data_IF_034200912864
#
_entry.id   IF_034200912864
#
_cell.length_a   1.000
_cell.length_b   1.000
_cell.length_c   1.000
_cell.angle_alpha   90.00
_cell.angle_beta   90.00
_cell.angle_gamma   90.00
#
_symmetry.space_group_name_H-M   'P 1'
#
loop_
_entity.id
_entity.type
_entity.pdbx_description
1 polymer ?
#
# COMPACT_ATOMS: atom_id res chain seq x y z
N UNK A 1 20.33 -9.34 10.19
CA UNK A 1 19.60 -10.14 9.18
C UNK A 1 18.37 -10.87 9.18
N UNK A 2 18.14 -11.41 9.79
CA UNK A 2 16.85 -12.12 10.02
C UNK A 2 15.40 -10.93 10.08
N UNK A 3 15.75 -9.97 10.69
CA UNK A 3 14.67 -8.86 10.93
C UNK A 3 14.39 -8.51 9.57
N UNK A 4 15.62 -8.21 9.14
CA UNK A 4 15.24 -7.68 7.17
C UNK A 4 14.67 -8.64 6.16
N UNK A 5 14.90 -10.06 6.64
CA UNK A 5 14.05 -11.01 6.01
C UNK A 5 12.73 -11.30 6.39
N UNK A 6 12.10 -11.13 7.38
CA UNK A 6 10.93 -11.61 8.05
C UNK A 6 10.74 -10.14 7.58
N UNK A 7 10.85 -8.60 7.49
CA UNK A 7 9.93 -7.17 7.09
C UNK A 7 9.70 -7.90 5.22
N UNK A 8 10.79 -8.17 4.98
CA UNK A 8 10.59 -8.94 3.21
C UNK A 8 9.89 -9.29 3.00
N UNK A 9 9.30 -10.59 3.46
CA UNK A 9 8.22 -11.37 3.50
C UNK A 9 7.17 -10.77 3.51
N UNK A 10 7.25 -9.77 4.39
CA UNK A 10 5.64 -9.42 5.21
C UNK A 10 4.97 -8.25 4.16
N UNK A 11 6.71 -7.56 3.67
CA UNK A 11 5.73 -6.71 2.68
C UNK A 11 5.45 -7.12 1.46
N UNK A 12 6.04 -8.57 0.85
CA UNK A 12 5.65 -9.28 -0.42
C UNK A 12 4.92 -10.00 0.11
N UNK A 13 4.33 -10.31 0.74
CA UNK A 13 3.04 -11.28 1.36
C UNK A 13 1.87 -9.81 0.78
N UNK A 14 2.00 -8.79 1.70
CA UNK A 14 0.80 -7.74 1.50
C UNK A 14 1.07 -6.90 0.01
N UNK A 15 1.97 -6.71 -0.47
CA UNK A 15 1.82 -6.30 -2.05
C UNK A 15 1.22 -7.59 -2.67
N UNK A 16 1.75 -8.46 -2.69
CA UNK A 16 1.01 -9.86 -3.13
C UNK A 16 -0.54 -9.83 -3.03
N UNK A 17 -1.50 -9.73 -1.49
CA UNK A 17 -2.36 -10.00 -1.09
C UNK A 17 -3.17 -8.27 -1.78
N UNK A 18 -2.32 -6.89 -1.87
CA UNK A 18 -3.27 -5.96 -2.34
C UNK A 18 -3.39 -6.45 -3.97
N UNK A 19 -2.49 -6.57 -5.34
CA UNK A 19 -2.25 -7.38 -6.26
C UNK A 19 -3.55 -7.79 -6.80
N UNK A 20 -3.75 -9.02 -5.98
CA UNK A 20 -4.86 -10.09 -5.66
C UNK A 20 -6.38 -9.45 -5.44
N UNK A 21 -6.52 -7.99 -4.68
CA UNK A 21 -7.85 -7.37 -3.97
C UNK A 21 -8.34 -8.27 -2.89
N UNK A 22 -7.36 -9.12 -2.02
CA UNK A 22 -7.42 -9.76 -0.98
C UNK A 22 -7.25 -9.16 0.42
N UNK A 23 -8.11 -8.11 0.90
CA UNK A 23 -8.29 -7.46 1.65
C UNK A 23 -7.76 -8.44 2.81
N UNK A 24 -8.55 -9.38 3.68
CA UNK A 24 -8.08 -10.16 4.50
C UNK A 24 -6.39 -10.61 4.90
N UNK A 25 -6.23 -10.87 3.82
CA UNK A 25 -4.39 -11.04 3.39
C UNK A 25 -4.01 -9.62 3.71
N UNK A 26 -4.25 -8.21 3.26
CA UNK A 26 -3.51 -7.01 3.50
C UNK A 26 -3.76 -7.22 5.40
N UNK A 27 -4.30 -8.01 5.65
CA UNK A 27 -4.42 -6.92 7.30
C UNK A 27 -3.37 -8.44 8.18
N UNK A 28 -3.22 -9.87 7.30
CA UNK A 28 -2.35 -10.12 8.31
C UNK A 28 -1.81 -10.30 9.70
N UNK A 29 -0.46 -9.49 8.68
CA UNK A 29 0.77 -8.99 9.54
C UNK A 29 0.28 -7.56 10.35
N UNK A 30 -0.80 -7.04 10.01
CA UNK A 30 -0.79 -4.92 10.57
C UNK A 30 -0.97 -5.62 12.24
N UNK A 31 -0.21 -4.36 12.54
CA UNK A 31 -0.70 -3.72 14.11
C UNK A 31 -2.01 -3.75 14.18
N UNK A 32 -3.16 -3.53 15.08
CA UNK A 32 -4.28 -3.10 15.45
C UNK A 32 -4.41 -1.49 15.17
N UNK A 33 -3.32 -0.90 15.85
CA UNK A 33 -3.21 0.61 15.12
C UNK A 33 -2.79 0.93 14.37
N UNK A 34 -2.30 0.63 13.39
CA UNK A 34 -1.74 0.85 12.09
C UNK A 34 -2.36 2.28 11.43
N UNK A 35 -1.03 3.01 11.00
CA UNK A 35 -1.83 4.48 10.69
C UNK A 35 -1.53 4.48 9.18
N UNK A 36 -2.32 4.65 8.12
CA UNK A 36 -1.80 4.63 6.70
C UNK A 36 -2.00 5.84 6.34
N UNK A 37 -1.22 6.86 5.48
CA UNK A 37 -1.46 7.92 4.69
C UNK A 37 -0.88 7.75 3.59
N UNK A 38 -1.61 8.38 2.56
CA UNK A 38 -1.05 8.81 1.18
C UNK A 38 -0.64 10.60 0.95
N UNK A 39 0.83 10.18 0.31
CA UNK A 39 1.25 11.39 0.09
C UNK A 39 1.44 11.70 -1.11
N UNK A 40 0.72 12.82 -1.66
CA UNK A 40 1.18 13.53 -3.08
C UNK A 40 1.41 14.80 -3.35
N UNK A 41 2.26 14.90 -3.86
CA UNK A 41 2.99 16.79 -3.88
C UNK A 41 3.29 16.82 -2.22
N UNK A 42 3.77 16.19 -1.50
CA UNK A 42 3.92 16.51 -0.03
C UNK A 42 3.11 16.40 0.47
N UNK A 43 1.66 16.62 0.52
CA UNK A 43 0.24 17.10 0.93
C UNK A 43 0.25 15.32 1.50
N UNK A 44 -0.55 15.39 2.75
CA UNK A 44 -1.31 14.37 3.02
C UNK A 44 -2.91 14.29 2.33
N UNK A 45 -3.26 13.30 1.69
CA UNK A 45 -4.54 13.38 0.61
C UNK A 45 -5.34 12.46 1.31
N UNK A 46 -4.70 11.59 1.95
CA UNK A 46 -5.88 10.85 3.17
C UNK A 46 -5.01 10.08 4.14
N UNK A 47 -5.63 10.26 4.95
CA UNK A 47 -5.36 9.04 6.59
C UNK A 47 -5.98 8.45 7.12
N UNK A 48 -5.45 7.32 7.59
CA UNK A 48 -6.59 6.22 8.22
C UNK A 48 -5.75 5.80 9.53
N UNK A 49 -6.88 5.95 10.84
CA UNK A 49 -6.21 5.19 11.90
C UNK A 49 -6.86 4.16 12.71
N UNK A 50 -5.94 3.16 12.75
CA UNK A 50 -6.58 1.82 13.39
C UNK A 50 -6.72 0.41 12.14
N UNK A 51 -7.38 -0.43 12.49
CA UNK A 51 -6.92 -1.60 11.11
C UNK A 51 -8.33 -1.57 10.89
N UNK A 52 -9.86 -1.24 11.62
CA UNK A 52 -11.08 -1.39 11.23
C UNK A 52 -10.48 0.22 10.16
N UNK A 53 -10.29 1.37 10.34
CA UNK A 53 -10.45 1.75 9.73
C UNK A 53 -9.46 1.98 8.09
N UNK A 54 -8.49 1.18 8.70
CA UNK A 54 -7.91 0.73 6.96
C UNK A 54 -8.55 0.11 6.28
N UNK A 55 -9.09 -1.16 6.95
CA UNK A 55 -10.02 -1.95 6.20
C UNK A 55 -10.99 -1.48 5.31
N UNK A 56 -11.86 -0.51 6.26
CA UNK A 56 -13.01 0.25 5.59
C UNK A 56 -12.49 0.70 4.40
N UNK A 57 -11.29 1.41 4.30
CA UNK A 57 -10.72 2.41 3.32
C UNK A 57 -10.33 1.14 2.14
N UNK A 58 -9.76 0.64 2.31
CA UNK A 58 -9.03 -0.62 1.07
C UNK A 58 -10.28 -1.35 0.75
N UNK A 59 -11.38 -1.82 1.35
CA UNK A 59 -12.42 -2.10 0.40
C UNK A 59 -12.84 -1.03 -0.09
N UNK A 60 -13.04 -0.32 0.13
CA UNK A 60 -13.77 1.60 -0.73
C UNK A 60 -12.73 1.15 -2.11
N UNK A 61 -11.58 1.43 -1.92
CA UNK A 61 -10.38 1.54 -3.05
C UNK A 61 -10.66 0.33 -3.67
N UNK A 62 -11.05 -0.51 -3.44
CA UNK A 62 -10.80 -2.12 -4.12
C UNK A 62 -11.91 -1.46 -5.23
N UNK A 63 -12.85 -0.84 -5.32
CA UNK A 63 -14.21 -0.64 -6.44
C UNK A 63 -13.20 0.27 -7.26
N UNK A 64 -12.11 1.34 -7.09
CA UNK A 64 -11.81 1.92 -8.09
C UNK A 64 -11.43 1.09 -9.22
N UNK A 65 -10.51 -0.12 -9.35
CA UNK A 65 -9.77 -0.43 -10.46
C UNK A 65 -10.22 -1.71 -10.41
N UNK A 66 -10.52 -1.72 -11.60
CA UNK A 66 -10.52 -3.73 -12.79
C UNK A 66 -9.34 -4.22 -12.41
N UNK A 67 -8.00 -4.08 -12.58
CA UNK A 67 -6.85 -4.20 -12.25
C UNK A 67 -6.26 -3.62 -11.80
N UNK A 68 -4.95 -3.71 -10.66
CA UNK A 68 -4.04 -3.47 -10.32
C UNK A 68 -2.74 -4.03 -9.91
N UNK A 69 -2.08 -2.84 -9.95
CA UNK A 69 -0.46 -4.05 -9.71
C UNK A 69 0.60 -3.15 -9.07
N UNK A 70 0.90 -3.27 -8.09
CA UNK A 70 2.46 -3.02 -6.99
C UNK A 70 3.40 -3.90 -7.31
N UNK A 71 4.66 -3.30 -8.31
CA UNK A 71 5.88 -4.02 -8.45
C UNK A 71 6.94 -3.06 -7.51
N UNK A 72 7.52 -4.38 -6.52
CA UNK A 72 8.66 -4.09 -5.79
C UNK A 72 9.88 -4.11 -6.80
N UNK A 73 10.72 -2.67 -7.06
CA UNK A 73 12.00 -2.12 -8.21
C UNK A 73 12.85 -2.47 -7.02
N UNK A 74 12.96 -2.06 -5.68
CA UNK A 74 14.16 -1.92 -4.83
C UNK A 74 13.36 -2.08 -3.11
N UNK A 75 14.52 -2.53 -2.36
CA UNK A 75 14.34 -2.30 -0.63
C UNK A 75 14.93 -1.34 -0.28
N UNK A 76 14.52 -1.12 0.42
CA UNK A 76 16.13 0.29 1.34
C UNK A 76 15.52 -0.31 3.18
N UNK A 77 16.38 -0.58 3.87
CA UNK A 77 15.97 -1.00 5.28
C UNK A 77 16.76 -0.02 6.07
N UNK A 78 15.89 0.22 7.06
CA UNK A 78 16.18 1.28 8.16
C UNK A 78 15.69 0.91 9.36
N UNK A 79 16.45 0.03 10.37
CA UNK A 79 16.35 -0.64 11.08
C UNK A 79 14.86 -1.15 11.73
N UNK A 80 13.88 -0.30 11.98
CA UNK A 80 12.53 -0.90 11.97
C UNK A 80 11.41 -0.42 11.18
N UNK A 81 12.10 0.59 9.94
CA UNK A 81 11.27 0.88 8.41
C UNK A 81 11.71 -0.21 6.99
N UNK A 82 11.31 -0.14 6.80
CA UNK A 82 11.71 -0.51 5.06
C UNK A 82 10.61 -0.39 4.34
N UNK A 83 11.59 0.92 3.29
CA UNK A 83 11.18 2.28 2.23
C UNK A 83 11.29 1.04 0.66
N UNK A 84 10.12 0.49 -0.12
CA UNK A 84 10.17 0.01 -1.24
C UNK A 84 10.00 0.86 -2.24
N UNK A 85 10.54 1.05 -3.57
CA UNK A 85 10.35 1.34 -4.42
C UNK A 85 9.16 0.54 -5.40
N UNK A 86 8.56 1.24 -5.70
CA UNK A 86 7.13 0.47 -6.67
C UNK A 86 6.85 1.07 -8.10
N UNK A 87 6.68 0.17 -8.94
CA UNK A 87 5.96 0.37 -10.44
C UNK A 87 4.54 0.52 -10.06
N UNK A 88 3.74 0.97 -9.98
CA UNK A 88 1.88 0.95 -10.12
C UNK A 88 1.90 1.17 -11.42
N UNK A 89 0.86 0.20 -11.58
CA UNK A 89 0.01 0.28 -13.01
C UNK A 89 -1.14 -0.64 -12.62
N UNK A 90 -2.37 0.18 -13.24
CA UNK A 90 -3.78 0.03 -12.88
C UNK A 90 -5.06 0.09 -14.15
N UNK A 91 -5.74 -0.34 -14.13
CA UNK A 91 -6.74 -0.12 -15.12
C UNK A 91 -7.94 0.29 -13.72
N UNK A 92 -8.78 1.78 -14.41
CA UNK A 92 -9.58 2.70 -13.73
C UNK A 92 -11.43 1.51 -14.43
N UNK A 93 -11.81 0.99 -12.94
CA UNK A 93 -13.32 0.79 -13.10
C UNK A 93 -14.25 1.53 -13.03
N UNK A 94 -13.58 3.07 -13.04
CA UNK A 94 -14.55 4.07 -12.81
C UNK A 94 -14.11 5.42 -12.75
N UNK A 95 -15.53 6.24 -13.61
CA UNK A 95 -14.75 7.67 -13.82
C UNK A 95 -14.44 8.49 -12.43
N UNK A 96 -13.32 9.07 -13.11
CA UNK A 96 -12.51 10.02 -11.97
C UNK A 96 -12.85 11.48 -12.23
N UNK A 97 -12.94 12.67 -11.01
CA UNK A 97 -12.90 13.60 -11.46
C UNK A 97 -12.35 14.32 -12.15
N UNK A 98 -11.01 13.91 -12.65
CA UNK A 98 -9.80 14.22 -13.43
C UNK A 98 -9.43 14.12 -15.11
N UNK A 99 -10.48 14.20 -15.60
CA UNK A 99 -10.63 13.35 -16.71
C UNK A 99 -10.06 11.82 -17.06
N UNK A 100 -10.05 11.65 -16.48
CA UNK A 100 -9.43 10.02 -15.83
C UNK A 100 -10.68 8.92 -16.08
N UNK A 101 -11.53 7.99 -17.05
CA UNK A 101 -12.13 7.30 -17.22
C UNK A 101 -12.43 5.72 -16.90
N UNK A 102 -13.22 5.36 -16.58
CA UNK A 102 -13.71 3.78 -16.64
C UNK A 102 -12.56 3.36 -18.01
N UNK A 103 -11.57 2.05 -17.67
CA UNK A 103 -11.07 1.82 -18.72
C UNK A 103 -8.85 2.51 -18.90
N UNK A 104 -9.15 3.50 -18.24
CA UNK A 104 -7.98 3.83 -18.64
C UNK A 104 -6.93 3.62 -17.74
N UNK A 105 -5.69 3.49 -18.34
CA UNK A 105 -4.60 2.81 -17.52
C UNK A 105 -3.48 4.26 -16.90
N UNK A 106 -3.57 3.51 -15.32
CA UNK A 106 -2.55 4.91 -14.51
C UNK A 106 -1.12 3.80 -14.78
N UNK A 107 -0.27 4.50 -14.67
CA UNK A 107 1.22 3.79 -14.55
C UNK A 107 1.69 5.34 -13.79
N UNK A 108 2.40 5.10 -12.58
CA UNK A 108 2.91 5.70 -11.50
C UNK A 108 3.83 4.93 -11.33
N UNK A 109 5.48 5.87 -10.70
CA UNK A 109 6.46 5.50 -9.50
C UNK A 109 6.21 6.01 -8.51
N UNK A 110 6.74 5.59 -7.74
CA UNK A 110 6.55 6.08 -5.86
C UNK A 110 7.37 5.12 -5.20
N UNK A 111 6.86 5.63 -3.45
CA UNK A 111 7.95 4.58 -2.75
C UNK A 111 6.50 4.53 -1.70
N UNK A 112 6.85 3.10 -0.72
CA UNK A 112 5.93 2.95 -0.01
C UNK A 112 6.82 2.81 1.14
N UNK A 113 7.21 3.36 2.54
CA UNK A 113 7.43 3.32 3.79
C UNK A 113 7.12 2.76 4.67
N UNK A 114 7.29 1.10 5.11
CA UNK A 114 6.67 0.28 6.05
C UNK A 114 7.30 0.76 7.37
N UNK A 115 7.03 0.54 8.11
CA UNK A 115 7.37 0.80 9.58
C UNK A 115 6.68 -0.10 10.63
N UNK A 116 7.54 -0.85 10.94
CA UNK A 116 7.45 -2.40 12.20
C UNK A 116 7.49 -1.78 13.47
N UNK A 117 6.58 -2.56 14.13
CA UNK A 117 6.39 -3.06 15.71
C UNK A 117 6.00 -4.67 15.92
N UNK A 118 7.12 -4.92 16.57
CA UNK A 118 6.61 -6.52 17.14
C UNK A 118 6.31 -7.71 15.61
N UNK A 119 7.30 -7.16 14.85
CA UNK A 119 6.99 -7.70 13.55
C UNK A 119 5.51 -7.75 13.02
N UNK A 120 5.04 -6.59 13.10
CA UNK A 120 3.81 -6.11 12.76
C UNK A 120 3.91 -5.14 12.13
N UNK A 121 3.48 -4.57 10.70
CA UNK A 121 3.07 -3.37 9.78
C UNK A 121 2.31 -1.90 11.08
N UNK A 122 2.77 -1.09 11.39
CA UNK A 122 2.42 -0.33 12.10
C UNK A 122 2.09 0.80 11.51
N UNK A 123 3.12 1.19 10.58
CA UNK A 123 2.50 2.63 9.56
C UNK A 123 3.23 1.70 8.20
N UNK A 124 2.11 2.36 7.19
CA UNK A 124 2.35 2.44 6.03
C UNK A 124 1.98 4.01 5.22
N UNK A 125 3.19 4.29 4.66
CA UNK A 125 3.10 5.72 3.81
C UNK A 125 3.37 5.66 2.72
N UNK A 126 2.24 5.92 1.73
CA UNK A 126 2.47 5.43 0.07
C UNK A 126 2.71 6.91 -0.05
N UNK A 127 3.91 7.26 -0.94
CA UNK A 127 4.33 8.38 -1.72
C UNK A 127 4.61 8.34 -3.28
N UNK A 128 3.90 9.82 -4.06
CA UNK A 128 3.85 9.98 -5.37
C UNK A 128 3.98 11.27 -5.76
#
# INVERSE_FOLDING_TARGET
MIKNDTYRKIIENYIQAYNRFDIEKMLIDMHDGIVFENISNGEVNLSTAGIVAFKEQAEKAKGIFKERKQKITDFHFYNDQVNVDIDYNGILAVDLINDLKSGDRIELKGQSAFKFKDNKIIEIKDIS
#
